data_IF_561662798827
#
_entry.id   IF_561662798827
#
_cell.length_a   1.000
_cell.length_b   1.000
_cell.length_c   1.000
_cell.angle_alpha   90.00
_cell.angle_beta   90.00
_cell.angle_gamma   90.00
#
_symmetry.space_group_name_H-M   'P 1'
#
loop_
_entity.id
_entity.type
_entity.pdbx_description
1 polymer ?
#
# COMPACT_ATOMS: atom_id res chain seq x y z
N UNK A 1 -6.57 -21.65 26.14
CA UNK A 1 -7.70 -22.89 24.93
C UNK A 1 -6.60 -23.45 24.32
N UNK A 2 -6.82 -24.99 24.33
CA UNK A 2 -6.23 -25.63 23.59
C UNK A 2 -6.67 -25.61 22.24
N UNK A 3 -5.84 -25.35 21.10
CA UNK A 3 -5.29 -25.46 19.68
C UNK A 3 -6.13 -26.26 19.37
N UNK A 4 -6.00 -27.70 20.03
CA UNK A 4 -6.55 -28.77 19.44
C UNK A 4 -7.88 -28.98 18.74
N UNK A 5 -8.92 -28.08 19.95
CA UNK A 5 -10.36 -28.11 19.92
C UNK A 5 -11.03 -27.70 18.96
N UNK A 6 -10.00 -27.03 17.76
CA UNK A 6 -10.51 -26.14 16.35
C UNK A 6 -10.67 -27.41 15.17
N UNK A 7 -9.92 -28.13 15.12
CA UNK A 7 -9.29 -28.94 14.08
C UNK A 7 -10.37 -30.18 13.81
N UNK A 8 -11.14 -30.33 14.86
CA UNK A 8 -12.42 -31.29 14.78
C UNK A 8 -13.22 -30.98 13.75
N UNK A 9 -13.35 -30.75 12.72
CA UNK A 9 -14.43 -30.87 11.73
C UNK A 9 -14.08 -31.91 10.31
N UNK A 10 -15.31 -32.67 10.91
CA UNK A 10 -15.32 -34.07 10.23
C UNK A 10 -15.49 -34.18 8.51
N UNK A 11 -16.15 -33.37 8.33
CA UNK A 11 -16.88 -32.72 6.72
C UNK A 11 -15.36 -32.60 5.67
N UNK A 12 -14.35 -32.11 6.33
CA UNK A 12 -13.16 -32.25 5.95
C UNK A 12 -12.19 -32.74 6.19
N UNK A 13 -11.75 -33.73 7.47
CA UNK A 13 -10.99 -34.43 7.95
C UNK A 13 -11.45 -35.93 7.92
N UNK A 14 -12.56 -36.14 7.95
CA UNK A 14 -13.24 -37.61 8.14
C UNK A 14 -13.34 -37.75 10.06
N UNK A 15 -14.79 -38.36 10.41
CA UNK A 15 -14.70 -38.73 12.13
C UNK A 15 -13.88 -39.08 12.53
N UNK A 16 -12.93 -39.73 12.01
CA UNK A 16 -11.80 -40.43 12.79
C UNK A 16 -10.38 -39.86 12.77
N UNK A 17 -10.17 -38.47 11.96
CA UNK A 17 -9.00 -37.91 12.30
C UNK A 17 -8.64 -37.35 13.20
N UNK A 18 -7.25 -38.19 13.67
CA UNK A 18 -6.32 -37.35 14.94
C UNK A 18 -5.32 -37.20 14.26
N UNK A 19 -4.57 -36.34 14.81
CA UNK A 19 -3.41 -35.42 14.62
C UNK A 19 -2.55 -36.28 15.31
N UNK A 20 -1.47 -36.22 14.61
CA UNK A 20 -0.40 -37.77 15.53
C UNK A 20 0.70 -35.98 16.14
N UNK A 21 0.95 -36.47 17.37
CA UNK A 21 1.69 -35.18 17.93
C UNK A 21 3.20 -34.79 17.53
N UNK A 22 3.26 -33.35 17.07
CA UNK A 22 4.26 -32.87 16.28
C UNK A 22 4.27 -32.72 14.68
N UNK A 23 2.96 -33.52 14.47
CA UNK A 23 2.45 -33.15 12.99
C UNK A 23 1.50 -31.61 12.59
N UNK A 24 2.15 -31.19 11.69
CA UNK A 24 1.12 -30.00 10.92
C UNK A 24 0.31 -30.41 9.83
N UNK A 25 -0.69 -30.47 10.02
CA UNK A 25 -2.23 -30.72 9.05
C UNK A 25 -2.60 -28.98 8.80
N UNK A 26 -2.50 -28.91 7.54
CA UNK A 26 -2.80 -27.65 6.74
C UNK A 26 -4.14 -28.10 5.78
N UNK A 27 -5.30 -27.38 6.10
CA UNK A 27 -6.78 -27.70 5.46
C UNK A 27 -6.84 -26.22 4.08
N UNK A 28 -6.46 -26.72 3.07
CA UNK A 28 -6.38 -25.40 1.64
C UNK A 28 -8.04 -25.72 1.46
N UNK A 29 -9.04 -25.07 1.75
CA UNK A 29 -10.10 -24.78 0.94
C UNK A 29 -10.19 -24.21 -0.07
N UNK A 30 -10.14 -24.21 -1.25
CA UNK A 30 -10.36 -23.77 -2.95
C UNK A 30 -11.74 -23.39 -2.84
N UNK A 31 -12.21 -22.17 -2.74
CA UNK A 31 -13.91 -22.12 -3.06
C UNK A 31 -13.95 -22.90 -4.52
N UNK A 32 -14.94 -23.59 -4.52
CA UNK A 32 -15.56 -23.53 -6.23
C UNK A 32 -16.14 -22.07 -6.41
N UNK A 33 -14.81 -21.20 -6.91
CA UNK A 33 -15.69 -20.07 -7.63
C UNK A 33 -16.07 -20.95 -9.50
N UNK A 34 -17.53 -21.01 -9.42
CA UNK A 34 -17.76 -21.22 -10.49
C UNK A 34 -17.46 -20.27 -12.25
N UNK A 35 -16.62 -20.52 -12.72
CA UNK A 35 -15.65 -20.05 -13.31
C UNK A 35 -16.64 -19.04 -14.84
N UNK A 36 -16.78 -17.65 -13.87
CA UNK A 36 -17.02 -16.16 -14.26
C UNK A 36 -16.13 -16.39 -15.43
N UNK A 37 -16.91 -16.47 -16.81
CA UNK A 37 -16.25 -16.85 -17.85
C UNK A 37 -15.43 -16.18 -18.57
N UNK A 38 -13.84 -16.84 -18.79
CA UNK A 38 -12.69 -16.35 -18.78
C UNK A 38 -12.69 -14.96 -19.84
N UNK A 39 -12.66 -13.98 -19.14
CA UNK A 39 -13.51 -12.72 -19.48
C UNK A 39 -11.58 -12.84 -20.35
N UNK A 40 -12.05 -12.49 -21.73
CA UNK A 40 -11.36 -12.74 -22.99
C UNK A 40 -9.91 -12.03 -22.83
N UNK A 41 -9.14 -12.38 -22.93
CA UNK A 41 -7.33 -11.93 -22.69
C UNK A 41 -7.20 -10.72 -23.33
N UNK A 42 -8.06 -10.20 -23.95
CA UNK A 42 -8.24 -8.76 -24.35
C UNK A 42 -8.84 -7.99 -23.03
N UNK A 43 -9.73 -8.54 -22.59
CA UNK A 43 -10.51 -8.10 -21.43
C UNK A 43 -9.91 -7.82 -20.65
N UNK A 44 -9.30 -9.06 -20.19
CA UNK A 44 -8.44 -9.38 -18.98
C UNK A 44 -7.03 -8.27 -19.47
N UNK A 45 -6.40 -8.02 -20.46
CA UNK A 45 -5.85 -7.23 -21.05
C UNK A 45 -5.75 -5.70 -20.29
N UNK A 46 -7.12 -5.00 -20.87
CA UNK A 46 -8.06 -3.67 -20.91
C UNK A 46 -7.84 -3.64 -19.50
N UNK A 47 -8.11 -4.77 -18.52
CA UNK A 47 -8.24 -4.61 -17.21
C UNK A 47 -6.91 -4.19 -16.14
N UNK A 48 -6.21 -5.44 -16.72
CA UNK A 48 -4.71 -4.65 -16.32
C UNK A 48 -3.83 -3.52 -16.82
N UNK A 49 -4.45 -3.24 -17.79
CA UNK A 49 -4.17 -1.85 -18.07
C UNK A 49 -4.58 -0.47 -17.42
N UNK A 50 -5.62 -0.57 -17.18
CA UNK A 50 -6.73 0.00 -16.73
C UNK A 50 -6.52 0.05 -14.75
N UNK A 51 -5.54 -1.23 -14.27
CA UNK A 51 -5.34 -0.88 -13.03
C UNK A 51 -3.70 -0.41 -12.87
N UNK A 52 -3.15 -0.59 -13.78
CA UNK A 52 -1.36 -0.18 -14.04
C UNK A 52 -1.75 1.44 -14.51
N UNK A 53 -2.64 1.91 -14.99
CA UNK A 53 -2.96 3.21 -15.07
C UNK A 53 -3.01 4.34 -13.87
N UNK A 54 -2.04 5.07 -14.04
CA UNK A 54 -1.67 5.95 -12.39
C UNK A 54 -3.40 6.55 -12.11
N UNK A 55 -3.76 6.56 -10.86
CA UNK A 55 -4.81 6.82 -10.87
C UNK A 55 -4.32 8.10 -9.44
N UNK A 56 -4.98 9.68 -9.17
CA UNK A 56 -4.91 10.42 -8.13
C UNK A 56 -4.91 9.45 -6.75
N UNK A 57 -4.31 9.54 -5.81
CA UNK A 57 -5.05 8.93 -4.29
C UNK A 57 -5.48 9.73 -3.81
N UNK A 58 -6.70 9.08 -3.19
CA UNK A 58 -7.67 10.04 -2.09
C UNK A 58 -7.03 10.59 -0.96
N UNK A 59 -7.46 12.21 -1.16
CA UNK A 59 -7.03 12.86 -0.41
C UNK A 59 -7.55 12.63 1.08
N UNK A 60 -6.06 12.59 2.06
CA UNK A 60 -6.29 12.22 3.49
C UNK A 60 -7.14 13.13 4.48
N UNK A 61 -7.14 14.60 3.90
CA UNK A 61 -7.80 15.35 4.34
C UNK A 61 -9.17 15.83 4.05
N UNK A 62 -10.33 15.59 4.58
CA UNK A 62 -11.41 15.59 3.97
C UNK A 62 -12.08 15.85 4.92
N UNK A 63 -11.96 16.91 6.14
CA UNK A 63 -12.69 17.86 6.81
C UNK A 63 -12.73 19.05 6.39
N UNK A 64 -13.15 19.95 7.60
CA UNK A 64 -13.60 20.99 7.09
C UNK A 64 -11.98 21.99 6.33
N UNK A 65 -10.57 21.69 6.65
CA UNK A 65 -9.26 22.16 6.20
C UNK A 65 -8.56 21.61 5.07
N UNK A 66 -9.84 20.73 4.09
CA UNK A 66 -9.21 20.25 2.99
C UNK A 66 -9.28 21.40 1.94
N UNK A 67 -10.05 22.80 2.15
CA UNK A 67 -10.46 23.83 1.04
C UNK A 67 -9.39 24.93 1.48
N UNK A 68 -8.84 24.86 2.73
CA UNK A 68 -8.36 26.03 3.30
C UNK A 68 -7.26 26.57 2.39
N UNK A 69 -6.16 26.97 2.06
CA UNK A 69 -4.74 27.78 1.77
C UNK A 69 -3.92 27.21 2.47
N UNK A 70 -3.06 26.62 1.63
CA UNK A 70 -1.82 25.65 2.39
C UNK A 70 -1.12 27.01 3.13
N UNK A 71 -0.88 26.48 4.79
CA UNK A 71 -0.19 27.19 5.11
C UNK A 71 1.22 26.94 6.09
N UNK A 72 1.50 25.39 5.03
CA UNK A 72 2.95 25.06 5.35
C UNK A 72 3.99 25.61 5.07
N UNK A 73 5.33 24.84 4.83
CA UNK A 73 6.31 25.55 5.22
C UNK A 73 7.29 25.32 3.31
N UNK A 74 6.80 26.36 2.86
CA UNK A 74 7.43 26.67 1.38
C UNK A 74 8.94 26.18 1.23
N UNK A 75 9.73 26.45 2.39
CA UNK A 75 11.25 26.84 2.92
C UNK A 75 11.28 25.01 2.99
N UNK A 76 10.53 24.27 2.97
CA UNK A 76 10.76 22.51 2.87
C UNK A 76 11.24 22.23 1.40
N UNK A 77 10.60 23.40 0.51
CA UNK A 77 10.94 22.82 -1.33
C UNK A 77 12.52 22.42 -1.36
N UNK A 78 13.16 23.61 -0.63
CA UNK A 78 14.81 23.87 -0.82
C UNK A 78 15.13 22.55 -0.11
N UNK A 79 15.06 22.03 1.12
CA UNK A 79 15.22 20.93 1.81
C UNK A 79 15.45 19.59 0.93
N UNK A 80 13.83 19.09 0.00
CA UNK A 80 13.89 18.44 -0.60
C UNK A 80 14.27 17.94 -1.52
N UNK A 81 15.14 18.82 -2.55
CA UNK A 81 15.38 19.07 -3.75
C UNK A 81 16.76 17.90 -3.48
N UNK A 82 17.35 18.14 -2.84
CA UNK A 82 18.61 17.08 -2.65
C UNK A 82 18.38 15.88 -2.40
N UNK A 83 17.50 14.99 -1.22
CA UNK A 83 16.57 13.96 -1.37
C UNK A 83 16.81 13.41 -2.95
N UNK A 84 15.47 14.38 -3.13
CA UNK A 84 14.64 13.95 -4.70
C UNK A 84 16.10 13.28 -5.41
N UNK A 85 16.91 14.26 -5.79
CA UNK A 85 17.82 14.07 -6.61
C UNK A 85 18.66 13.19 -6.35
N UNK A 86 18.69 12.59 -5.23
CA UNK A 86 19.97 11.50 -4.35
C UNK A 86 18.97 10.07 -4.46
N UNK A 87 17.43 10.32 -4.70
CA UNK A 87 17.05 9.13 -4.92
C UNK A 87 16.53 9.17 -6.85
N UNK A 88 16.51 9.87 -7.34
CA UNK A 88 16.61 9.57 -8.73
C UNK A 88 17.70 8.70 -9.42
N UNK A 89 19.22 9.39 -8.63
CA UNK A 89 20.10 8.47 -8.96
C UNK A 89 20.44 7.47 -8.95
N UNK A 90 19.60 7.05 -7.37
CA UNK A 90 19.44 5.83 -7.11
C UNK A 90 18.95 5.16 -8.03
N UNK A 91 17.60 5.52 -8.39
CA UNK A 91 16.95 4.91 -9.61
C UNK A 91 17.96 4.31 -10.76
N UNK A 92 18.69 5.23 -11.21
CA UNK A 92 18.94 5.33 -12.47
C UNK A 92 20.23 4.12 -12.40
N UNK A 93 20.56 4.07 -11.44
CA UNK A 93 21.91 2.96 -11.25
C UNK A 93 21.42 1.66 -10.92
N UNK A 94 20.15 1.42 -10.55
CA UNK A 94 19.46 0.24 -10.34
C UNK A 94 19.51 -0.37 -9.14
N UNK A 95 19.36 0.43 -7.85
CA UNK A 95 19.16 0.53 -6.75
C UNK A 95 18.10 0.28 -6.25
N UNK A 96 17.62 -0.43 -5.91
CA UNK A 96 16.04 -0.61 -5.81
C UNK A 96 15.93 -1.24 -4.47
N UNK A 97 17.01 -1.48 -3.90
CA UNK A 97 16.96 -1.47 -1.53
C UNK A 97 15.64 -0.86 -1.59
N UNK A 98 15.65 -0.93 -0.31
CA UNK A 98 14.69 -0.19 1.27
C UNK A 98 15.37 0.98 1.56
N UNK A 99 17.12 0.64 1.58
CA UNK A 99 17.82 1.76 1.78
C UNK A 99 18.12 3.23 1.11
N UNK A 100 17.98 2.91 -0.16
CA UNK A 100 17.58 4.16 -0.73
C UNK A 100 16.72 4.78 -0.62
N UNK A 101 15.23 4.32 -0.56
CA UNK A 101 14.36 4.97 -0.59
C UNK A 101 13.87 6.24 0.61
N UNK A 102 13.51 7.09 0.19
CA UNK A 102 13.34 8.04 1.26
C UNK A 102 11.77 8.09 1.61
N UNK A 103 11.73 8.09 3.03
CA UNK A 103 11.00 8.09 3.63
C UNK A 103 10.70 9.01 4.78
N UNK A 104 9.84 9.63 4.26
CA UNK A 104 8.92 11.44 4.85
C UNK A 104 8.17 10.70 5.91
N UNK A 105 8.37 11.48 7.02
CA UNK A 105 7.69 11.07 8.50
C UNK A 105 6.80 12.66 8.57
N UNK A 106 5.81 12.96 8.61
CA UNK A 106 5.30 14.25 9.27
C UNK A 106 4.24 13.79 10.80
N UNK A 107 4.80 14.99 11.54
CA UNK A 107 4.81 14.41 13.37
C UNK A 107 3.94 15.57 13.74
N UNK A 108 3.32 15.51 13.86
CA UNK A 108 2.92 16.98 15.13
C UNK A 108 1.05 16.78 16.13
N UNK A 109 1.02 17.86 16.87
CA UNK A 109 -0.37 17.67 17.89
C UNK A 109 -1.62 17.07 16.67
N UNK A 110 -3.00 16.70 17.84
CA UNK A 110 -4.02 16.94 17.02
C UNK A 110 -4.58 17.96 16.16
N UNK A 111 -5.21 18.13 15.42
CA UNK A 111 -5.46 19.35 14.42
C UNK A 111 -4.47 20.32 13.88
N UNK A 112 -2.97 19.63 13.93
CA UNK A 112 -2.00 20.50 13.30
C UNK A 112 -2.00 19.90 12.05
N UNK A 113 -3.16 20.31 11.26
CA UNK A 113 -2.78 19.85 9.55
C UNK A 113 -2.00 18.64 8.71
N UNK A 114 -1.66 17.46 9.53
CA UNK A 114 -0.70 16.31 8.79
C UNK A 114 -1.44 15.93 7.76
N UNK A 115 -2.66 15.49 7.77
CA UNK A 115 -3.07 14.85 6.78
C UNK A 115 -3.89 15.88 5.54
N UNK A 116 -3.54 16.94 5.58
CA UNK A 116 -3.69 18.45 4.42
C UNK A 116 -1.61 18.34 4.17
N UNK A 117 -0.79 18.19 4.78
CA UNK A 117 0.56 18.06 4.95
C UNK A 117 0.66 17.12 4.15
N UNK A 118 0.52 16.09 4.06
CA UNK A 118 0.52 14.87 3.05
C UNK A 118 -0.07 14.99 1.93
N UNK A 119 -1.37 15.51 1.48
CA UNK A 119 -1.93 15.75 0.60
C UNK A 119 -1.06 17.04 -0.54
N UNK A 120 -0.81 17.83 -0.01
CA UNK A 120 0.39 18.91 -0.70
C UNK A 120 1.63 18.41 -0.61
N UNK A 121 2.16 17.04 -0.10
CA UNK A 121 3.71 16.43 -0.40
C UNK A 121 3.70 16.46 -1.80
N UNK A 122 2.69 16.26 -2.51
CA UNK A 122 3.08 16.05 -3.94
C UNK A 122 3.39 17.07 -5.19
N UNK A 123 2.86 18.33 -4.71
CA UNK A 123 2.81 19.74 -4.80
C UNK A 123 4.42 20.00 -4.71
N UNK A 124 4.91 20.17 -3.45
CA UNK A 124 5.99 20.29 -3.07
C UNK A 124 7.10 19.44 -3.24
N UNK A 125 7.44 18.45 -3.63
CA UNK A 125 8.03 17.61 -4.33
C UNK A 125 8.27 17.83 -5.81
N UNK A 126 6.90 18.20 -6.15
CA UNK A 126 7.12 18.99 -7.89
C UNK A 126 8.21 20.24 -7.83
N UNK A 127 7.45 20.77 -7.06
CA UNK A 127 8.30 22.46 -7.39
C UNK A 127 9.73 22.18 -6.40
N UNK A 128 10.10 21.21 -5.77
CA UNK A 128 11.12 20.80 -5.60
C UNK A 128 12.32 20.63 -6.94
N UNK A 129 11.36 19.54 -7.60
CA UNK A 129 12.08 19.46 -8.83
C UNK A 129 12.07 20.03 -9.86
N UNK A 130 11.39 21.29 -9.75
CA UNK A 130 11.70 22.79 -11.11
C UNK A 130 13.34 23.39 -10.48
N UNK A 131 13.64 23.23 -9.29
CA UNK A 131 14.96 24.02 -8.50
C UNK A 131 16.42 22.84 -9.42
#
# INVERSE_FOLDING_TARGET
MDPLLWLKNANYFGENFTPGEGQVHVLVVVPEVEPERPVSAKAQRKKLLNALEWREPKRLCTGYGQDWTYQGALELVTELARPLVTHYEAWKLGYEDKQNHAINLVVGGRGTGKSRMLDEMKGLLCEAAKQ
#
